data_IF_848690788717
#
_entry.id   IF_848690788717
#
_cell.length_a   1.000
_cell.length_b   1.000
_cell.length_c   1.000
_cell.angle_alpha   90.00
_cell.angle_beta   90.00
_cell.angle_gamma   90.00
#
_symmetry.space_group_name_H-M   'P 1'
#
loop_
_entity.id
_entity.type
_entity.pdbx_description
1 polymer ?
#
# COMPACT_ATOMS: atom_id res chain seq x y z
N UNK A 1 6.92 -7.96 8.87
CA UNK A 1 7.80 -8.94 7.76
C UNK A 1 8.01 -10.20 8.17
N UNK A 2 7.70 -10.51 9.50
CA UNK A 2 8.14 -11.71 10.34
C UNK A 2 6.99 -11.38 11.54
N UNK A 3 5.90 -12.03 11.50
CA UNK A 3 4.56 -12.25 12.87
C UNK A 3 4.75 -13.77 13.43
N UNK A 4 4.12 -13.92 14.77
CA UNK A 4 3.82 -15.58 14.88
C UNK A 4 2.64 -15.59 14.66
N UNK A 5 2.31 -17.30 14.88
CA UNK A 5 1.41 -17.38 14.03
C UNK A 5 -0.01 -17.44 14.51
N UNK A 6 0.02 -17.35 15.29
CA UNK A 6 -1.32 -16.58 16.38
C UNK A 6 -1.03 -14.87 17.26
N UNK A 7 -0.23 -14.66 16.84
CA UNK A 7 -0.17 -13.46 17.69
C UNK A 7 0.08 -12.20 16.57
N UNK A 8 -0.60 -11.57 15.75
CA UNK A 8 -1.08 -10.48 15.11
C UNK A 8 0.43 -9.04 15.47
N UNK A 9 0.96 -9.23 14.92
CA UNK A 9 1.89 -8.00 15.64
C UNK A 9 2.93 -7.91 16.29
N UNK A 10 3.24 -9.62 17.18
CA UNK A 10 3.94 -10.15 18.10
C UNK A 10 5.40 -9.60 17.60
N UNK A 11 5.60 -9.26 16.34
CA UNK A 11 7.55 -8.64 15.87
C UNK A 11 7.20 -7.16 15.59
N UNK A 12 6.29 -6.19 16.30
CA UNK A 12 5.99 -5.07 16.03
C UNK A 12 7.66 -3.78 16.45
N UNK A 13 7.90 -4.81 17.53
CA UNK A 13 9.16 -3.70 18.07
C UNK A 13 10.65 -4.37 17.67
N UNK A 14 10.99 -5.24 16.88
CA UNK A 14 11.84 -6.03 15.64
C UNK A 14 12.68 -5.07 14.65
N UNK A 15 12.05 -4.59 14.98
CA UNK A 15 12.61 -2.77 13.96
C UNK A 15 12.19 -3.14 12.48
N UNK A 16 11.13 -4.09 12.00
CA UNK A 16 10.50 -4.10 10.44
C UNK A 16 10.38 -2.93 10.02
N UNK A 17 9.45 -1.97 11.05
CA UNK A 17 8.85 -0.13 10.65
C UNK A 17 9.83 0.52 10.21
N UNK A 18 11.21 0.35 10.79
CA UNK A 18 12.01 1.48 10.50
C UNK A 18 12.84 1.09 9.28
N UNK A 19 12.95 -0.17 8.84
CA UNK A 19 13.25 -0.70 7.55
C UNK A 19 12.58 -0.33 6.56
N UNK A 20 10.92 -0.93 6.75
CA UNK A 20 10.34 0.02 5.67
C UNK A 20 9.82 0.95 5.56
N UNK A 21 9.72 1.36 6.15
CA UNK A 21 9.74 3.21 6.31
C UNK A 21 10.88 3.63 5.06
N UNK A 22 12.43 3.47 5.50
CA UNK A 22 13.04 3.28 4.77
C UNK A 22 13.15 3.28 3.04
N UNK A 23 12.64 1.99 3.12
CA UNK A 23 12.20 1.17 1.78
C UNK A 23 11.61 2.01 0.91
N UNK A 24 10.06 2.33 1.74
CA UNK A 24 8.67 3.35 1.25
C UNK A 24 10.18 4.49 0.73
N UNK A 25 10.31 5.49 1.32
CA UNK A 25 11.22 6.72 1.05
C UNK A 25 12.22 6.48 0.10
N UNK A 26 12.70 5.43 0.16
CA UNK A 26 13.42 4.81 -1.25
C UNK A 26 12.78 5.42 -2.65
N UNK A 27 11.91 4.26 -2.28
CA UNK A 27 10.92 3.79 -3.47
C UNK A 27 10.33 5.32 -4.11
N UNK A 28 9.79 6.11 -2.94
CA UNK A 28 9.10 7.21 -3.89
C UNK A 28 10.00 8.42 -4.21
N UNK A 29 11.07 8.41 -3.65
CA UNK A 29 11.98 9.15 -4.24
C UNK A 29 12.58 8.93 -5.11
N UNK A 30 12.91 7.72 -5.68
CA UNK A 30 13.10 6.81 -7.22
C UNK A 30 12.06 6.88 -7.83
N UNK A 31 11.49 6.65 -7.73
CA UNK A 31 10.06 6.41 -8.92
C UNK A 31 9.13 7.78 -9.10
N UNK A 32 8.79 8.41 -7.74
CA UNK A 32 7.63 9.59 -8.03
C UNK A 32 6.51 9.80 -8.31
N UNK A 33 5.68 10.39 -9.37
CA UNK A 33 4.83 10.07 -10.13
C UNK A 33 4.66 8.68 -10.61
N UNK A 34 5.28 7.89 -11.17
CA UNK A 34 5.63 6.72 -11.32
C UNK A 34 5.27 5.28 -10.73
N UNK A 35 5.44 5.94 -9.39
CA UNK A 35 4.99 4.88 -8.40
C UNK A 35 3.67 5.47 -8.19
N UNK A 36 2.68 4.37 -7.87
CA UNK A 36 1.55 3.79 -7.44
C UNK A 36 1.60 2.81 -5.75
N UNK A 37 0.80 3.39 -4.76
CA UNK A 37 1.10 2.76 -3.48
C UNK A 37 -0.46 2.43 -3.16
N UNK A 38 -0.94 1.39 -2.95
CA UNK A 38 -2.13 0.70 -2.65
C UNK A 38 -2.35 0.55 -0.81
N UNK A 39 -2.93 1.73 0.03
CA UNK A 39 -2.57 1.50 1.25
C UNK A 39 -4.06 0.71 2.18
N UNK A 40 -3.83 0.12 2.30
CA UNK A 40 -5.16 -0.94 2.99
C UNK A 40 -5.12 -0.98 4.58
N UNK A 41 -6.31 0.03 4.80
CA UNK A 41 -6.29 -0.53 6.61
C UNK A 41 -5.59 1.16 7.11
N UNK A 42 -5.84 1.38 8.27
CA UNK A 42 -5.71 2.72 8.73
C UNK A 42 -3.85 2.89 9.30
N UNK A 43 -3.47 1.78 9.55
CA UNK A 43 -1.81 1.90 9.70
C UNK A 43 -1.08 1.80 9.00
N UNK A 44 -1.68 1.54 7.43
CA UNK A 44 -0.87 1.55 5.71
C UNK A 44 -0.97 3.03 5.62
N UNK A 45 -2.65 3.87 5.96
CA UNK A 45 -2.81 4.91 5.51
C UNK A 45 -1.56 6.06 6.45
N UNK A 46 -1.60 6.07 7.58
CA UNK A 46 -0.27 6.59 8.29
C UNK A 46 0.57 6.80 7.06
N UNK A 47 1.32 6.00 6.03
CA UNK A 47 2.63 6.14 5.06
C UNK A 47 1.91 7.02 3.94
N UNK A 48 0.91 7.53 4.29
CA UNK A 48 0.59 8.43 3.08
C UNK A 48 1.68 9.52 2.69
N UNK A 49 1.47 10.37 3.94
CA UNK A 49 2.46 11.61 4.32
C UNK A 49 3.78 11.33 3.15
N UNK A 50 4.57 10.17 3.96
CA UNK A 50 5.86 9.88 3.35
C UNK A 50 5.69 9.22 1.84
N UNK A 51 4.54 8.92 1.50
CA UNK A 51 4.75 8.84 -0.40
C UNK A 51 3.96 9.90 -0.87
N UNK A 52 4.68 11.23 -0.34
CA UNK A 52 3.48 12.46 -0.96
C UNK A 52 3.80 12.62 -2.88
N UNK A 53 5.05 11.69 -3.51
CA UNK A 53 5.17 12.20 -5.04
C UNK A 53 4.14 10.96 -5.64
N UNK A 54 4.08 9.90 -4.82
CA UNK A 54 3.36 8.80 -5.63
C UNK A 54 1.87 9.26 -5.97
N UNK A 55 0.88 8.14 -6.13
CA UNK A 55 -0.51 8.23 -6.44
C UNK A 55 -0.56 6.96 -5.38
N UNK A 56 -1.51 7.66 -4.33
CA UNK A 56 -1.93 6.84 -3.10
C UNK A 56 -3.55 6.85 -3.32
N UNK A 57 -3.19 5.23 -3.75
CA UNK A 57 -4.93 4.44 -3.65
C UNK A 57 -5.26 4.31 -1.94
N UNK A 58 -6.20 4.38 -1.35
CA UNK A 58 -6.40 4.24 0.33
C UNK A 58 -8.17 3.75 0.42
N UNK A 59 -8.16 2.12 1.09
CA UNK A 59 -9.39 2.21 1.41
C UNK A 59 -9.37 1.03 2.59
N UNK A 60 -10.57 0.31 3.20
CA UNK A 60 -10.72 0.01 4.65
C UNK A 60 -9.90 -1.60 3.73
N UNK A 61 -9.00 -2.06 4.82
CA UNK A 61 -8.25 -3.08 5.12
C UNK A 61 -9.05 -4.52 4.72
N UNK A 62 -8.75 -5.54 3.74
CA UNK A 62 -9.70 -6.85 2.62
C UNK A 62 -10.27 -7.67 3.99
N UNK A 63 -9.28 -7.53 5.81
CA UNK A 63 -10.14 -8.27 6.96
C UNK A 63 -11.33 -8.56 6.46
N UNK A 64 -12.50 -9.62 6.84
CA UNK A 64 -13.86 -9.57 6.81
C UNK A 64 -13.95 -8.67 8.05
N UNK A 65 -13.58 -8.29 8.65
CA UNK A 65 -13.70 -6.87 10.14
C UNK A 65 -13.88 -5.66 9.54
N UNK A 66 -13.30 -5.35 8.26
CA UNK A 66 -13.58 -4.31 7.65
C UNK A 66 -13.90 -3.89 6.04
N UNK A 67 -13.72 -5.17 5.89
CA UNK A 67 -13.47 -5.24 4.03
C UNK A 67 -15.13 -4.76 3.89
N UNK A 68 -16.30 -4.76 4.30
CA UNK A 68 -17.71 -4.38 4.08
C UNK A 68 -17.66 -2.64 4.29
N UNK A 69 -16.62 -1.84 5.14
CA UNK A 69 -16.49 -0.44 5.31
C UNK A 69 -16.02 0.55 4.23
N UNK A 70 -15.87 -0.39 3.17
CA UNK A 70 -15.19 0.23 2.13
C UNK A 70 -13.75 -0.74 1.34
N UNK A 71 -13.25 -1.73 1.51
CA UNK A 71 -12.74 -2.48 0.79
C UNK A 71 -13.61 -2.67 -0.36
N UNK A 72 -14.79 -3.47 -0.31
CA UNK A 72 -15.75 -3.80 -1.71
C UNK A 72 -15.66 -2.34 -2.29
N UNK A 73 -15.76 -2.44 -3.29
CA UNK A 73 -16.12 -1.57 -4.47
C UNK A 73 -14.78 -0.30 -4.68
N UNK A 74 -13.69 -0.70 -3.69
CA UNK A 74 -12.78 0.61 -3.72
C UNK A 74 -12.00 0.22 -5.19
N UNK A 75 -12.17 -0.66 -5.76
CA UNK A 75 -11.95 -0.53 -7.17
C UNK A 75 -9.93 -0.73 -7.01
N UNK A 76 -9.17 -1.40 -6.13
CA UNK A 76 -7.91 -0.76 -6.16
C UNK A 76 -7.13 -0.81 -7.64
N UNK A 77 -6.67 -2.07 -7.69
CA UNK A 77 -6.16 -3.00 -8.88
C UNK A 77 -6.76 -1.90 -10.29
N UNK A 78 -7.71 -2.24 -10.73
CA UNK A 78 -8.05 -0.55 -12.44
C UNK A 78 -7.85 0.84 -11.65
N UNK A 79 -8.03 0.87 -10.45
CA UNK A 79 -7.08 2.39 -10.40
C UNK A 79 -5.89 2.55 -10.37
N UNK A 80 -5.01 1.86 -9.77
CA UNK A 80 -3.57 1.85 -9.66
C UNK A 80 -3.03 1.22 -11.52
N UNK A 81 -3.88 0.46 -12.60
CA UNK A 81 -3.65 0.40 -13.71
C UNK A 81 -3.82 1.96 -14.72
N UNK A 82 -5.07 2.92 -14.28
CA UNK A 82 -5.14 3.67 -14.76
C UNK A 82 -4.18 4.47 -14.41
N UNK A 83 -3.82 5.17 -13.12
CA UNK A 83 -2.80 5.93 -12.14
C UNK A 83 -1.56 5.62 -13.18
N UNK A 84 -1.02 4.13 -13.35
CA UNK A 84 0.29 3.79 -14.45
C UNK A 84 0.09 4.30 -15.26
N UNK A 85 -1.22 3.98 -16.30
CA UNK A 85 -1.13 4.79 -17.72
C UNK A 85 -0.85 6.29 -17.72
N UNK A 86 -1.99 6.92 -16.58
CA UNK A 86 -1.20 8.06 -16.63
C UNK A 86 -0.43 9.04 -16.22
N UNK A 87 0.86 8.25 -15.96
CA UNK A 87 1.92 8.22 -15.53
C UNK A 87 3.30 7.90 -16.68
N UNK A 88 2.58 7.21 -17.90
CA UNK A 88 3.28 6.69 -18.92
C UNK A 88 3.74 5.13 -18.51
N UNK A 89 3.58 4.84 -17.68
CA UNK A 89 3.83 3.27 -16.91
C UNK A 89 3.06 1.70 -17.64
N UNK A 90 4.03 0.48 -17.74
CA UNK A 90 2.78 -0.01 -18.42
C UNK A 90 1.87 -0.72 -17.15
N UNK A 91 0.55 -0.77 -17.58
CA UNK A 91 -0.13 -1.63 -16.77
C UNK A 91 0.51 -2.79 -16.36
N UNK A 92 0.00 -3.24 -14.98
CA UNK A 92 -0.23 -4.48 -14.18
C UNK A 92 -1.50 -5.63 -14.85
N UNK A 93 -0.61 -6.84 -15.07
CA UNK A 93 -1.50 -7.91 -15.09
C UNK A 93 -1.56 -8.42 -14.05
N UNK A 94 -2.75 -8.53 -13.27
CA UNK A 94 -3.95 -8.83 -12.45
C UNK A 94 -3.82 -9.91 -12.46
N UNK A 95 -4.15 -10.82 -13.11
CA UNK A 95 -4.43 -12.18 -13.47
C UNK A 95 -3.76 -13.47 -12.66
N UNK A 96 -4.35 -14.23 -11.70
CA UNK A 96 -3.91 -14.91 -10.86
C UNK A 96 -4.27 -16.49 -11.42
#
# INVERSE_FOLDING_TARGET
LTTDAADAGAHADLGWGAFTDLAIRALNRKRGRSLVAILWGNQAQQLAPVLCDAKVIASAHPSPLSARRGFFGSKPFSKANAALIAAGETAIDWSC
#
